data_IF_032922637506
#
_entry.id   IF_032922637506
#
_cell.length_a   1.000
_cell.length_b   1.000
_cell.length_c   1.000
_cell.angle_alpha   90.00
_cell.angle_beta   90.00
_cell.angle_gamma   90.00
#
_symmetry.space_group_name_H-M   'P 1'
#
loop_
_entity.id
_entity.type
_entity.pdbx_description
1 polymer ?
#
# COMPACT_ATOMS: atom_id res chain seq x y z
N UNK A 1 27.11 31.05 -17.01
CA UNK A 1 26.25 30.42 -17.47
C UNK A 1 25.59 28.99 -17.90
N UNK A 2 26.48 28.97 -19.50
CA UNK A 2 26.81 27.75 -20.14
C UNK A 2 27.60 26.77 -19.74
N UNK A 3 28.52 26.73 -19.09
CA UNK A 3 29.48 25.60 -18.12
C UNK A 3 28.94 24.99 -17.40
N UNK A 4 28.02 25.68 -16.58
CA UNK A 4 27.26 25.04 -15.49
C UNK A 4 25.92 24.11 -15.43
N UNK A 5 24.84 24.34 -16.49
CA UNK A 5 23.84 23.71 -17.16
C UNK A 5 24.46 22.49 -17.56
N UNK A 6 25.38 21.99 -18.35
CA UNK A 6 26.11 20.70 -18.88
C UNK A 6 26.17 20.13 -18.07
N UNK A 7 27.28 20.95 -17.31
CA UNK A 7 28.10 20.35 -15.99
C UNK A 7 27.01 19.24 -14.80
N UNK A 8 25.80 19.87 -14.55
CA UNK A 8 24.28 19.68 -13.90
C UNK A 8 24.17 18.33 -14.75
N UNK A 9 23.85 19.10 -15.78
CA UNK A 9 22.84 17.19 -16.53
C UNK A 9 24.03 16.56 -16.63
N UNK A 10 25.34 15.76 -16.11
CA UNK A 10 25.95 15.26 -16.06
C UNK A 10 25.98 14.53 -15.17
N UNK A 11 25.68 15.00 -13.70
CA UNK A 11 25.70 14.62 -12.33
C UNK A 11 24.63 14.51 -12.45
N UNK A 12 23.52 14.86 -12.96
CA UNK A 12 21.95 14.20 -12.84
C UNK A 12 21.56 12.79 -13.60
N UNK A 13 23.04 12.52 -14.73
CA UNK A 13 22.91 11.20 -14.94
C UNK A 13 23.84 10.53 -14.58
N UNK A 14 24.57 10.92 -13.56
CA UNK A 14 25.74 10.04 -13.04
C UNK A 14 24.66 9.29 -11.53
N UNK A 15 23.71 9.84 -10.83
CA UNK A 15 22.98 9.84 -10.05
C UNK A 15 21.97 8.83 -10.56
N UNK A 16 21.15 8.65 -11.83
CA UNK A 16 20.51 7.79 -12.03
C UNK A 16 21.24 6.46 -11.86
N UNK A 17 22.59 6.49 -12.87
CA UNK A 17 23.18 5.14 -13.23
C UNK A 17 23.74 4.74 -11.47
N UNK A 18 23.98 5.83 -10.44
CA UNK A 18 24.30 5.24 -8.95
C UNK A 18 23.19 4.62 -8.19
N UNK A 19 21.46 5.09 -8.48
CA UNK A 19 20.66 4.58 -8.52
C UNK A 19 20.54 3.12 -8.75
N UNK A 20 20.37 3.11 -10.52
CA UNK A 20 20.32 1.89 -11.00
C UNK A 20 21.07 0.74 -10.23
N UNK A 21 22.40 1.15 -10.00
CA UNK A 21 23.59 0.41 -8.96
C UNK A 21 23.50 -0.22 -7.82
N UNK A 22 22.36 1.55 -6.83
CA UNK A 22 22.14 1.05 -5.73
C UNK A 22 21.00 -0.05 -5.63
N UNK A 23 20.07 0.19 -6.40
CA UNK A 23 18.82 -0.84 -6.73
C UNK A 23 19.17 -2.65 -6.72
N UNK A 24 20.79 -3.01 -7.41
CA UNK A 24 20.73 -3.82 -7.75
C UNK A 24 22.01 -4.34 -6.88
N UNK A 25 22.52 -3.79 -5.87
CA UNK A 25 23.27 -3.98 -5.20
C UNK A 25 22.76 -4.87 -3.86
N UNK A 26 23.39 -5.93 -3.25
CA UNK A 26 22.75 -6.75 -2.19
C UNK A 26 23.83 -7.00 -0.86
N UNK A 27 24.90 -6.46 -1.25
CA UNK A 27 25.72 -6.58 -0.40
C UNK A 27 25.55 -5.18 0.60
N UNK A 28 25.70 -5.24 1.97
CA UNK A 28 25.15 -4.15 3.20
C UNK A 28 26.71 -3.20 3.05
N UNK A 29 27.32 -3.49 2.84
CA UNK A 29 28.43 -2.53 3.41
C UNK A 29 28.61 -1.74 1.82
N UNK A 30 28.39 -2.13 0.50
CA UNK A 30 28.29 -1.55 -0.33
C UNK A 30 27.15 -0.73 -0.49
N UNK A 31 25.85 -1.16 0.25
CA UNK A 31 24.63 -0.45 0.49
C UNK A 31 24.97 0.66 0.83
N UNK A 32 25.71 0.97 2.28
CA UNK A 32 25.55 2.10 3.25
C UNK A 32 26.82 3.24 2.35
N UNK A 33 27.67 2.97 1.68
CA UNK A 33 28.83 3.50 1.07
C UNK A 33 28.03 4.15 -0.33
N UNK A 34 27.19 3.17 -0.93
CA UNK A 34 26.67 3.62 -2.20
C UNK A 34 25.39 4.89 -1.95
N UNK A 35 24.83 4.44 -0.35
CA UNK A 35 23.68 5.59 0.03
C UNK A 35 24.67 6.97 0.26
N UNK A 36 25.03 6.64 0.97
CA UNK A 36 26.06 7.62 1.28
C UNK A 36 26.89 8.93 -0.11
N UNK A 37 27.39 8.07 -1.03
CA UNK A 37 27.74 8.80 -1.99
C UNK A 37 26.79 9.80 -2.97
N UNK A 38 25.71 8.25 -3.28
CA UNK A 38 24.26 9.25 -3.73
C UNK A 38 24.13 10.37 -2.92
N UNK A 39 23.59 10.68 -1.13
CA UNK A 39 23.57 11.64 -1.13
C UNK A 39 24.57 13.23 -0.88
N UNK A 40 25.63 12.81 -0.70
CA UNK A 40 26.64 13.94 -1.34
C UNK A 40 26.68 13.93 -2.74
N UNK A 41 26.20 13.15 -3.30
CA UNK A 41 26.16 14.07 -5.27
C UNK A 41 24.74 14.78 -5.11
N UNK A 42 23.46 14.10 -4.09
CA UNK A 42 22.45 15.26 -3.93
C UNK A 42 22.37 16.40 -3.49
N UNK A 43 23.81 16.45 -2.19
CA UNK A 43 23.79 17.70 -2.13
C UNK A 43 25.13 18.82 -2.61
N UNK A 44 25.93 18.20 -3.38
CA UNK A 44 26.56 19.05 -4.35
C UNK A 44 25.75 19.24 -5.57
N UNK A 45 24.74 18.89 -5.82
CA UNK A 45 24.01 19.33 -7.31
C UNK A 45 22.73 20.31 -6.76
N UNK A 46 22.35 19.94 -4.91
CA UNK A 46 21.72 20.79 -4.08
C UNK A 46 22.41 22.34 -4.35
N UNK A 47 23.83 22.44 -4.36
CA UNK A 47 25.01 23.31 -4.37
C UNK A 47 24.51 24.21 -5.21
N UNK A 48 25.01 23.48 -6.50
CA UNK A 48 25.02 23.75 -8.10
C UNK A 48 23.96 24.47 -8.74
N UNK A 49 22.78 24.00 -7.94
CA UNK A 49 20.92 24.85 -8.55
C UNK A 49 21.56 26.40 -7.84
N UNK A 50 21.68 25.99 -6.09
CA UNK A 50 21.41 27.65 -5.64
C UNK A 50 22.41 28.88 -6.66
N UNK A 51 23.57 28.03 -7.21
CA UNK A 51 24.75 28.88 -7.70
C UNK A 51 23.64 29.05 -8.79
N UNK A 52 23.40 28.53 -9.81
CA UNK A 52 22.52 28.64 -10.60
C UNK A 52 20.97 29.41 -10.63
N UNK A 53 20.43 29.40 -9.61
CA UNK A 53 19.33 30.52 -9.67
C UNK A 53 19.79 31.66 -8.98
N UNK A 54 21.34 32.20 -8.21
CA UNK A 54 21.68 33.80 -8.54
C UNK A 54 22.37 33.96 -9.65
N UNK A 55 22.87 33.26 -10.39
CA UNK A 55 23.44 33.28 -11.91
C UNK A 55 22.04 33.93 -12.83
N UNK A 56 20.96 32.81 -12.58
CA UNK A 56 19.65 32.73 -13.67
C UNK A 56 18.84 34.52 -13.32
N UNK A 57 19.17 35.11 -12.33
CA UNK A 57 18.83 36.38 -11.50
C UNK A 57 20.26 37.61 -12.45
N UNK A 58 21.01 36.99 -12.85
CA UNK A 58 21.95 38.01 -13.40
C UNK A 58 21.74 38.06 -14.72
N UNK A 59 21.11 37.09 -15.43
CA UNK A 59 20.70 37.16 -16.83
C UNK A 59 19.69 38.38 -17.62
N UNK A 60 20.08 38.84 -18.34
CA UNK A 60 19.78 39.83 -19.49
C UNK A 60 17.67 39.53 -19.77
N UNK A 61 17.14 40.05 -19.71
CA UNK A 61 15.53 39.70 -19.43
C UNK A 61 14.88 38.89 -20.75
N UNK A 62 15.41 38.94 -21.69
CA UNK A 62 15.51 37.92 -23.05
C UNK A 62 15.92 36.45 -22.88
N UNK A 63 16.74 36.67 -21.95
CA UNK A 63 17.47 35.28 -21.98
C UNK A 63 16.37 34.41 -20.42
N UNK A 64 16.48 35.34 -19.54
CA UNK A 64 16.12 34.57 -17.87
C UNK A 64 14.48 33.91 -17.93
N UNK A 65 14.09 34.09 -18.88
CA UNK A 65 12.76 33.03 -18.57
C UNK A 65 13.09 32.07 -18.86
N UNK A 66 14.08 31.82 -20.09
CA UNK A 66 14.28 30.08 -20.49
C UNK A 66 15.03 29.77 -19.51
N UNK A 67 16.37 30.61 -19.00
CA UNK A 67 16.73 30.44 -18.34
C UNK A 67 16.62 29.40 -16.89
N UNK A 68 15.33 30.30 -16.35
CA UNK A 68 14.63 30.39 -15.16
C UNK A 68 13.60 28.48 -15.39
N UNK A 69 13.18 28.52 -16.85
CA UNK A 69 12.43 27.15 -16.65
C UNK A 69 13.70 25.85 -16.82
N UNK A 70 14.49 25.90 -17.47
CA UNK A 70 15.54 25.10 -17.69
C UNK A 70 15.67 25.01 -16.09
N UNK A 71 16.42 25.63 -14.94
CA UNK A 71 16.09 25.82 -13.53
C UNK A 71 15.36 24.73 -12.94
N UNK A 72 14.16 25.30 -12.91
CA UNK A 72 12.78 24.28 -12.42
C UNK A 72 12.69 23.09 -12.71
N UNK A 73 12.91 22.68 -14.08
CA UNK A 73 13.13 21.72 -14.43
C UNK A 73 13.79 20.96 -13.73
N UNK A 74 15.48 21.19 -13.88
CA UNK A 74 16.23 20.36 -12.85
C UNK A 74 15.72 20.47 -11.60
N UNK A 75 15.41 21.28 -10.79
CA UNK A 75 14.71 21.41 -9.42
C UNK A 75 13.87 20.37 -9.30
N UNK A 76 12.73 19.88 -10.47
CA UNK A 76 11.90 19.06 -10.54
C UNK A 76 12.49 17.36 -10.43
N UNK A 77 13.47 17.40 -11.64
CA UNK A 77 14.34 16.44 -11.64
C UNK A 77 15.18 16.05 -10.18
N UNK A 78 15.85 16.91 -9.52
CA UNK A 78 16.16 16.44 -7.90
C UNK A 78 15.15 16.15 -7.36
N UNK A 79 14.43 16.27 -7.09
CA UNK A 79 13.21 16.19 -6.07
C UNK A 79 12.14 14.32 -6.23
N UNK A 80 12.53 14.35 -7.98
CA UNK A 80 11.84 12.85 -8.45
C UNK A 80 12.88 11.92 -7.96
N UNK A 81 14.18 12.16 -8.10
CA UNK A 81 15.23 11.00 -7.76
C UNK A 81 15.69 11.42 -6.54
N UNK A 82 15.49 11.92 -5.76
CA UNK A 82 15.11 12.35 -4.22
C UNK A 82 14.47 10.85 -3.83
N UNK A 83 12.67 11.13 -4.24
CA UNK A 83 11.77 10.59 -4.10
C UNK A 83 11.70 9.03 -4.31
N UNK A 84 12.57 8.83 -5.27
CA UNK A 84 12.88 7.56 -5.79
C UNK A 84 13.81 6.72 -5.16
N UNK A 85 15.29 7.50 -4.60
CA UNK A 85 16.06 6.42 -3.88
C UNK A 85 15.40 6.81 -2.29
N UNK A 86 14.61 7.60 -1.72
CA UNK A 86 13.89 7.33 -0.48
C UNK A 86 13.20 5.80 -0.70
N UNK A 87 11.73 5.80 -1.79
CA UNK A 87 11.76 4.71 -1.93
C UNK A 87 11.92 3.29 -2.12
N UNK A 88 13.31 3.48 -2.58
CA UNK A 88 14.53 2.18 -2.74
C UNK A 88 14.87 2.03 -1.57
N UNK A 89 15.48 2.55 -0.84
CA UNK A 89 15.99 2.29 0.64
C UNK A 89 14.65 1.92 1.61
N UNK A 90 13.60 2.57 1.42
CA UNK A 90 12.66 2.14 2.60
C UNK A 90 11.85 0.83 1.99
N UNK A 91 11.77 0.59 0.85
CA UNK A 91 11.69 -1.11 0.21
C UNK A 91 12.81 -1.98 0.81
N UNK A 92 14.19 -1.62 0.82
CA UNK A 92 14.92 -1.89 1.42
C UNK A 92 15.24 -2.71 2.82
N UNK A 93 15.05 -2.00 3.46
CA UNK A 93 14.95 -1.53 4.91
C UNK A 93 13.04 -2.84 5.37
N UNK A 94 12.55 -2.51 4.38
CA UNK A 94 11.07 -3.73 4.64
C UNK A 94 11.59 -5.08 4.17
N UNK A 95 12.41 -5.28 3.08
CA UNK A 95 12.70 -6.46 3.09
C UNK A 95 13.99 -6.90 4.22
N UNK A 96 14.49 -6.32 4.74
CA UNK A 96 15.59 -6.63 5.88
C UNK A 96 14.62 -6.92 7.28
N UNK A 97 13.70 -5.86 7.50
CA UNK A 97 12.75 -6.56 8.61
C UNK A 97 12.20 -7.55 8.64
N UNK A 98 11.69 -7.60 7.00
CA UNK A 98 10.59 -8.99 6.81
C UNK A 98 11.97 -10.01 7.21
N UNK A 99 12.89 -10.01 6.69
CA UNK A 99 13.95 -11.24 6.66
C UNK A 99 14.45 -11.51 7.83
N UNK A 100 14.61 -10.61 8.79
CA UNK A 100 14.82 -10.72 10.32
C UNK A 100 13.77 -11.18 11.26
N UNK A 101 12.22 -10.54 10.77
CA UNK A 101 10.89 -11.28 11.73
C UNK A 101 11.10 -12.71 11.03
N UNK A 102 11.24 -13.07 10.44
CA UNK A 102 11.21 -14.43 9.58
C UNK A 102 12.33 -15.62 10.63
N UNK A 103 13.56 -14.59 10.56
CA UNK A 103 14.73 -15.47 11.33
C UNK A 103 14.21 -15.55 12.67
N UNK A 104 13.63 -14.64 13.45
CA UNK A 104 13.24 -14.18 14.89
C UNK A 104 12.00 -15.49 14.72
N UNK A 105 10.93 -15.92 13.98
CA UNK A 105 9.93 -16.70 13.84
C UNK A 105 10.61 -18.23 14.01
N UNK A 106 11.43 -18.14 13.29
CA UNK A 106 12.30 -19.54 12.58
C UNK A 106 13.22 -19.64 13.84
N UNK A 107 13.93 -19.07 14.56
CA UNK A 107 14.60 -19.14 16.28
C UNK A 107 13.64 -19.02 17.73
N UNK A 108 12.46 -18.47 16.90
CA UNK A 108 11.49 -18.79 18.64
C UNK A 108 11.27 -20.38 18.57
N UNK A 109 11.47 -20.69 19.88
CA UNK A 109 11.22 -22.02 20.33
C UNK A 109 9.72 -21.44 20.75
N UNK A 110 8.39 -21.99 19.65
CA UNK A 110 7.30 -22.12 19.93
C UNK A 110 7.30 -23.38 21.60
N UNK A 111 7.18 -22.83 22.50
CA UNK A 111 6.81 -23.60 23.76
C UNK A 111 5.36 -24.52 23.84
N UNK A 112 5.50 -25.89 23.14
CA UNK A 112 4.36 -26.86 23.13
C UNK A 112 3.40 -26.39 24.23
N UNK A 113 2.01 -26.16 24.10
CA UNK A 113 1.15 -25.58 24.79
C UNK A 113 0.67 -26.16 26.49
N UNK A 114 1.40 -26.04 27.31
CA UNK A 114 1.60 -26.30 28.19
C UNK A 114 1.79 -25.46 29.77
N UNK A 115 2.16 -23.82 28.70
CA UNK A 115 2.41 -22.81 29.60
C UNK A 115 1.92 -21.79 29.91
N UNK A 116 0.71 -21.43 28.74
CA UNK A 116 0.39 -19.98 28.48
C UNK A 116 -1.10 -20.19 28.04
N UNK A 117 -1.98 -20.82 28.93
CA UNK A 117 -3.06 -20.33 28.67
C UNK A 117 -3.73 -19.35 28.30
N UNK A 118 -4.09 -18.70 27.06
CA UNK A 118 -4.96 -18.05 26.25
C UNK A 118 -3.51 -17.11 25.45
N UNK A 119 -4.03 -17.04 24.31
CA UNK A 119 -3.93 -15.71 23.25
C UNK A 119 -3.31 -15.77 21.90
N UNK A 120 -2.54 -16.93 21.50
CA UNK A 120 -1.91 -16.81 20.13
C UNK A 120 -2.29 -18.59 19.49
N UNK A 121 -2.72 -18.51 18.45
CA UNK A 121 -3.19 -19.87 17.72
C UNK A 121 -4.43 -20.86 18.09
N UNK A 122 -5.79 -20.19 18.84
CA UNK A 122 -6.91 -20.43 18.35
C UNK A 122 -7.54 -20.20 17.30
N UNK A 123 -7.74 -20.98 16.06
CA UNK A 123 -8.69 -20.36 15.51
C UNK A 123 -9.90 -20.56 15.93
N UNK A 124 -10.34 -19.49 16.10
CA UNK A 124 -12.38 -19.24 16.57
C UNK A 124 -13.11 -19.81 15.52
N UNK A 125 -13.33 -21.09 15.52
CA UNK A 125 -14.13 -21.99 15.22
C UNK A 125 -15.80 -21.83 15.36
N UNK A 126 -15.67 -21.43 16.69
CA UNK A 126 -16.82 -21.15 17.33
C UNK A 126 -17.85 -20.02 16.72
N UNK A 127 -17.40 -19.15 16.09
CA UNK A 127 -17.89 -18.11 15.39
C UNK A 127 -18.65 -18.83 14.46
N UNK A 128 -17.87 -19.49 13.36
CA UNK A 128 -18.62 -20.18 12.04
C UNK A 128 -19.56 -20.78 12.33
N UNK A 129 -19.60 -21.39 13.50
CA UNK A 129 -20.13 -22.55 14.09
C UNK A 129 -21.65 -22.05 14.64
N UNK A 130 -21.32 -20.72 15.31
CA UNK A 130 -22.42 -19.81 15.62
C UNK A 130 -23.56 -19.86 14.78
N UNK A 131 -22.44 -19.30 13.70
CA UNK A 131 -23.28 -18.77 12.53
C UNK A 131 -24.23 -19.40 11.47
N UNK A 132 -23.59 -20.81 11.80
CA UNK A 132 -24.53 -21.68 11.09
C UNK A 132 -25.39 -22.39 11.77
N UNK A 133 -25.69 -22.53 12.68
CA UNK A 133 -26.61 -23.08 13.85
C UNK A 133 -27.62 -21.63 13.84
N UNK A 134 -27.01 -20.79 13.73
CA UNK A 134 -28.50 -19.49 13.46
C UNK A 134 -29.02 -19.86 12.26
N UNK A 135 -28.65 -20.03 10.97
CA UNK A 135 -28.89 -19.66 9.59
C UNK A 135 -29.78 -21.34 9.93
N UNK A 136 -29.42 -22.54 10.24
CA UNK A 136 -29.95 -23.80 10.50
C UNK A 136 -31.83 -23.33 11.14
N UNK A 137 -31.24 -22.45 12.68
CA UNK A 137 -32.65 -22.44 13.03
C UNK A 137 -33.37 -21.55 11.97
N UNK A 138 -32.92 -20.10 11.59
CA UNK A 138 -33.97 -19.50 10.53
C UNK A 138 -33.90 -20.10 9.50
N UNK A 139 -33.85 -20.94 9.35
CA UNK A 139 -34.67 -22.20 8.24
C UNK A 139 -36.08 -22.67 8.35
N UNK A 140 -35.23 -23.43 9.67
CA UNK A 140 -36.35 -24.06 10.60
C UNK A 140 -37.34 -22.97 10.48
N UNK A 141 -37.25 -22.08 11.31
CA UNK A 141 -38.33 -20.55 11.68
C UNK A 141 -39.38 -20.27 10.02
N UNK A 142 -38.52 -20.10 8.89
CA UNK A 142 -38.67 -19.37 7.41
C UNK A 142 -40.12 -20.91 7.03
N UNK A 143 -39.53 -22.10 6.98
CA UNK A 143 -40.43 -23.34 7.01
C UNK A 143 -41.34 -23.34 7.62
N UNK A 144 -41.42 -22.89 9.08
CA UNK A 144 -42.54 -22.78 10.15
C UNK A 144 -43.71 -21.73 9.66
N UNK A 145 -43.50 -20.67 9.13
CA UNK A 145 -43.88 -19.86 9.11
C UNK A 145 -44.81 -19.62 7.48
N UNK A 146 -43.84 -20.19 6.17
CA UNK A 146 -44.26 -20.94 5.19
C UNK A 146 -45.44 -21.74 5.31
N UNK A 147 -45.46 -22.89 6.38
CA UNK A 147 -46.47 -24.19 6.79
C UNK A 147 -47.56 -22.85 6.89
N UNK A 148 -47.49 -22.44 8.07
CA UNK A 148 -48.52 -21.32 8.95
C UNK A 148 -48.91 -20.41 7.76
N UNK A 149 -48.78 -20.11 6.52
CA UNK A 149 -49.08 -19.08 5.53
C UNK A 149 -49.90 -20.29 4.62
N UNK A 150 -49.57 -21.47 4.51
CA UNK A 150 -50.02 -21.95 3.56
C UNK A 150 -51.74 -22.85 4.35
N UNK A 151 -51.82 -22.87 5.07
CA UNK A 151 -52.87 -23.54 6.38
C UNK A 151 -53.64 -22.18 6.05
N UNK A 152 -53.24 -21.07 6.51
CA UNK A 152 -54.16 -19.77 6.43
C UNK A 152 -54.99 -19.63 4.61
N UNK A 153 -54.30 -19.97 4.30
CA UNK A 153 -54.39 -20.06 2.56
C UNK A 153 -55.49 -20.93 2.77
N UNK A 154 -54.97 -21.70 2.89
CA UNK A 154 -55.83 -23.11 2.57
C UNK A 154 -57.60 -23.25 3.10
N UNK A 155 -57.41 -22.55 4.44
CA UNK A 155 -58.33 -22.44 5.66
C UNK A 155 -59.38 -20.93 4.51
N UNK A 156 -58.45 -19.45 4.20
CA UNK A 156 -59.22 -19.10 2.95
C UNK A 156 -60.08 -19.32 2.26
N UNK A 157 -59.51 -20.10 1.34
CA UNK A 157 -59.48 -20.82 -0.18
C UNK A 157 -60.97 -21.91 0.28
N UNK A 158 -61.34 -22.38 1.71
CA UNK A 158 -62.12 -23.56 2.18
C UNK A 158 -63.15 -22.38 2.54
N UNK A 159 -63.03 -21.03 2.98
CA UNK A 159 -64.01 -20.16 3.36
C UNK A 159 -64.76 -20.02 2.33
N UNK A 160 -63.93 -19.40 1.24
CA UNK A 160 -64.19 -18.71 -0.03
C UNK A 160 -65.01 -19.51 -1.15
N UNK A 161 -65.17 -21.04 -1.01
CA UNK A 161 -66.10 -21.53 -1.43
C UNK A 161 -66.96 -22.13 -1.39
N UNK A 162 -66.65 -22.26 0.58
CA UNK A 162 -68.00 -22.47 1.30
C UNK A 162 -69.03 -20.92 0.97
N UNK A 163 -68.54 -19.88 1.18
CA UNK A 163 -69.43 -18.78 0.58
C UNK A 163 -69.88 -18.57 -0.58
N UNK A 164 -69.23 -19.24 -1.46
CA UNK A 164 -69.67 -19.10 -2.82
C UNK A 164 -71.27 -20.56 -2.85
N UNK A 165 -71.03 -21.45 -1.89
CA UNK A 165 -71.97 -22.76 -2.50
C UNK A 165 -73.06 -22.17 -1.57
N UNK A 166 -72.84 -21.17 -0.12
CA UNK A 166 -74.01 -20.58 0.08
C UNK A 166 -75.03 -19.39 -0.85
N UNK A 167 -74.26 -18.90 -1.55
CA UNK A 167 -74.69 -17.79 -2.88
C UNK A 167 -75.48 -18.54 -3.89
N UNK A 168 -74.86 -19.86 -3.98
CA UNK A 168 -75.90 -20.84 -5.07
C UNK A 168 -77.43 -21.20 -4.83
N UNK A 169 -77.29 -21.56 -3.52
CA UNK A 169 -78.45 -21.41 -2.98
C UNK A 169 -79.67 -20.64 -2.92
#
# INVERSE_FOLDING_TARGET
MDSLFPQTSVVIREIQNDLLAFENSQDRETDTNCSNHINNQFQRLSEMCDRLDILVNKEPVQRRAQSRQRLNEIKYDIRHYQAAFSSITSKKQQREEAERQRELLLHRKFTSSAVTSNGATHINLDHSLDYSQRLDSTHAHVDSYLEQARLTLESLQFQGSTLKEIRKK
#
